data_IF_771581132049
#
_entry.id   IF_771581132049
#
_cell.length_a   1.000
_cell.length_b   1.000
_cell.length_c   1.000
_cell.angle_alpha   90.00
_cell.angle_beta   90.00
_cell.angle_gamma   90.00
#
_symmetry.space_group_name_H-M   'P 1'
#
loop_
_entity.id
_entity.type
_entity.pdbx_description
1 polymer ?
#
# COMPACT_ATOMS: atom_id res chain seq x y z
N UNK A 1 -12.46 -7.89 -18.22
CA UNK A 1 -13.88 -7.66 -19.22
C UNK A 1 -13.83 -6.19 -19.23
N UNK A 2 -13.23 -6.06 -20.57
CA UNK A 2 -13.56 -4.75 -21.14
C UNK A 2 -14.85 -4.29 -21.68
N UNK A 3 -15.87 -3.41 -20.47
CA UNK A 3 -16.66 -2.91 -20.76
C UNK A 3 -17.35 -1.90 -21.44
N UNK A 4 -17.59 -1.85 -22.07
CA UNK A 4 -17.81 -0.02 -22.72
C UNK A 4 -18.85 0.22 -21.90
N UNK A 5 -18.40 1.67 -20.96
CA UNK A 5 -19.51 2.39 -20.51
C UNK A 5 -21.16 2.43 -20.88
N UNK A 6 -21.73 2.31 -20.19
CA UNK A 6 -23.39 1.88 -20.43
C UNK A 6 -23.83 0.77 -20.91
N UNK A 7 -22.58 -0.58 -20.30
CA UNK A 7 -22.80 -1.77 -21.03
C UNK A 7 -24.31 -2.22 -19.80
N UNK A 8 -25.52 -3.06 -20.73
CA UNK A 8 -26.30 -3.80 -19.68
C UNK A 8 -25.54 -4.71 -18.94
N UNK A 9 -25.76 -4.96 -17.63
CA UNK A 9 -25.27 -5.82 -16.89
C UNK A 9 -26.68 -6.96 -16.38
N UNK A 10 -26.77 -8.04 -15.97
CA UNK A 10 -27.36 -8.88 -15.18
C UNK A 10 -26.74 -9.58 -14.43
N UNK A 11 -27.00 -9.67 -13.06
CA UNK A 11 -26.56 -9.94 -11.89
C UNK A 11 -27.65 -10.28 -11.28
N UNK A 12 -27.73 -12.20 -11.30
CA UNK A 12 -28.60 -13.11 -10.64
C UNK A 12 -28.14 -13.69 -9.48
N UNK A 13 -29.14 -13.40 -7.93
CA UNK A 13 -28.33 -13.53 -6.91
C UNK A 13 -28.17 -12.19 -6.17
N UNK A 14 -28.53 -12.56 -4.72
CA UNK A 14 -28.09 -11.51 -3.84
C UNK A 14 -27.57 -11.47 -2.90
N UNK A 15 -26.34 -12.48 -2.66
CA UNK A 15 -25.63 -13.01 -2.05
C UNK A 15 -24.49 -11.78 -1.87
N UNK A 16 -23.35 -11.64 -0.85
CA UNK A 16 -22.17 -10.84 -0.51
C UNK A 16 -21.11 -11.24 -1.88
N UNK A 17 -21.70 -12.58 -2.70
CA UNK A 17 -20.82 -12.64 -4.00
C UNK A 17 -21.27 -12.13 -5.51
N UNK A 18 -22.67 -11.39 -4.95
CA UNK A 18 -23.66 -10.98 -6.05
C UNK A 18 -22.79 -9.46 -5.44
N UNK A 19 -22.86 -8.78 -4.83
CA UNK A 19 -22.27 -7.40 -4.12
C UNK A 19 -21.14 -7.52 -4.83
N UNK A 20 -20.08 -8.50 -4.73
CA UNK A 20 -18.77 -8.15 -5.42
C UNK A 20 -19.09 -7.94 -6.90
N UNK A 21 -19.91 -8.38 -7.71
CA UNK A 21 -20.04 -8.72 -8.61
C UNK A 21 -20.68 -7.35 -9.25
N UNK A 22 -21.36 -6.64 -8.64
CA UNK A 22 -21.97 -5.46 -9.00
C UNK A 22 -20.98 -4.41 -8.56
N UNK A 23 -20.44 -4.09 -7.51
CA UNK A 23 -19.54 -3.59 -7.01
C UNK A 23 -18.25 -3.35 -8.39
N UNK A 24 -17.52 -4.50 -8.94
CA UNK A 24 -16.86 -4.96 -9.99
C UNK A 24 -17.49 -4.00 -11.23
N UNK A 25 -18.55 -4.33 -11.80
CA UNK A 25 -19.28 -3.92 -12.83
C UNK A 25 -19.67 -2.60 -12.90
N UNK A 26 -20.05 -2.04 -11.76
CA UNK A 26 -20.27 -0.66 -11.12
C UNK A 26 -18.80 0.41 -12.27
N UNK A 27 -17.86 -0.19 -11.32
CA UNK A 27 -16.26 0.05 -11.49
C UNK A 27 -15.58 0.21 -12.63
N UNK A 28 -16.35 -0.69 -13.64
CA UNK A 28 -16.11 -0.39 -15.32
C UNK A 28 -17.30 -0.31 -16.15
N UNK A 29 -18.11 0.66 -14.92
CA UNK A 29 -19.55 1.92 -15.76
C UNK A 29 -20.25 0.95 -15.95
N UNK A 30 -20.21 -0.03 -16.12
CA UNK A 30 -22.10 -1.06 -16.54
C UNK A 30 -23.08 -0.16 -16.04
N UNK A 31 -24.03 -0.43 -16.69
CA UNK A 31 -25.83 -0.37 -16.14
C UNK A 31 -26.04 -1.53 -15.21
N UNK A 32 -26.20 -1.46 -14.46
CA UNK A 32 -26.37 -2.95 -12.97
C UNK A 32 -27.74 -3.10 -13.00
N UNK A 33 -28.16 -4.12 -13.35
CA UNK A 33 -29.71 -4.82 -13.10
C UNK A 33 -29.10 -5.95 -11.93
N UNK A 34 -29.74 -6.36 -10.74
CA UNK A 34 -29.60 -7.27 -9.73
C UNK A 34 -31.45 -8.18 -9.93
N UNK A 35 -31.28 -9.23 -10.02
CA UNK A 35 -32.10 -10.18 -9.50
C UNK A 35 -32.48 -11.01 -8.60
N UNK A 36 -32.94 -10.98 -7.91
CA UNK A 36 -32.58 -11.81 -6.19
C UNK A 36 -33.95 -11.68 -5.53
N UNK A 37 -34.39 -12.53 -5.04
CA UNK A 37 -35.77 -12.78 -3.93
C UNK A 37 -35.68 -12.05 -2.98
N UNK A 38 -34.15 -12.29 -2.69
CA UNK A 38 -33.51 -11.60 -1.48
C UNK A 38 -32.31 -10.86 -1.65
N UNK A 39 -31.65 -10.19 -0.78
CA UNK A 39 -30.17 -9.25 -1.04
C UNK A 39 -29.58 -8.95 0.11
N UNK A 40 -28.67 -8.30 0.24
CA UNK A 40 -27.58 -8.10 1.16
C UNK A 40 -27.60 -6.77 1.18
N UNK A 41 -27.33 -6.12 2.74
CA UNK A 41 -27.84 -4.68 2.96
C UNK A 41 -26.91 -3.76 2.17
N UNK A 42 -25.96 -4.59 1.20
CA UNK A 42 -25.00 -3.32 0.43
C UNK A 42 -25.60 -3.62 -0.72
N UNK A 43 -26.49 -4.38 -1.70
CA UNK A 43 -27.12 -4.05 -2.65
C UNK A 43 -28.46 -3.20 -2.42
N UNK A 44 -29.34 -3.47 -1.63
CA UNK A 44 -30.39 -2.55 -1.04
C UNK A 44 -29.66 -0.73 -0.66
N UNK A 45 -28.73 -0.86 -0.36
CA UNK A 45 -28.23 0.25 -0.15
C UNK A 45 -27.71 0.84 -1.42
N UNK A 46 -27.40 0.39 -2.67
CA UNK A 46 -26.59 0.33 -3.78
C UNK A 46 -28.10 0.79 -4.48
N UNK A 47 -28.98 0.29 -4.41
CA UNK A 47 -30.56 0.29 -5.45
C UNK A 47 -31.50 1.40 -4.63
N UNK A 48 -31.00 1.73 -3.68
CA UNK A 48 -31.96 3.03 -2.94
C UNK A 48 -31.20 4.37 -3.38
N UNK A 49 -29.52 4.51 -3.49
CA UNK A 49 -29.49 5.30 -4.23
C UNK A 49 -29.06 5.63 -5.35
N UNK A 50 -30.04 4.33 -6.31
CA UNK A 50 -30.64 4.54 -7.88
C UNK A 50 -29.11 4.10 -8.43
N UNK A 51 -27.96 3.31 -8.00
CA UNK A 51 -26.80 3.26 -8.42
C UNK A 51 -26.64 1.89 -9.20
N UNK A 52 -28.09 1.03 -8.62
CA UNK A 52 -28.70 -0.11 -9.74
C UNK A 52 -29.50 -0.27 -9.52
N UNK A 53 -30.71 -0.85 -10.52
CA UNK A 53 -31.72 -1.81 -10.42
C UNK A 53 -31.70 -3.02 -9.95
N UNK A 54 -32.95 -2.90 -8.60
CA UNK A 54 -33.03 -4.63 -8.32
C UNK A 54 -34.63 -4.84 -8.16
N UNK A 55 -34.88 -5.90 -8.89
CA UNK A 55 -36.03 -6.61 -8.83
C UNK A 55 -35.54 -7.73 -7.70
N UNK A 56 -36.92 -7.72 -6.58
CA UNK A 56 -37.10 -8.82 -5.68
C UNK A 56 -37.92 -9.95 -6.18
N UNK A 57 -37.09 -10.71 -6.83
CA UNK A 57 -37.86 -12.03 -7.46
C UNK A 57 -37.41 -12.64 -7.94
N UNK A 58 -37.56 -14.22 -8.40
CA UNK A 58 -36.48 -15.07 -9.08
C UNK A 58 -36.48 -14.90 -10.58
N UNK A 59 -35.12 -15.28 -11.15
CA UNK A 59 -34.65 -14.70 -12.51
C UNK A 59 -35.18 -15.94 -13.49
N UNK A 60 -35.81 -15.35 -14.28
CA UNK A 60 -36.62 -15.82 -15.35
C UNK A 60 -35.50 -15.60 -16.68
N UNK A 61 -36.23 -16.75 -18.07
CA UNK A 61 -35.22 -16.80 -19.27
C UNK A 61 -35.16 -15.80 -19.73
N UNK A 62 -36.62 -15.23 -19.90
CA UNK A 62 -36.37 -13.97 -20.51
C UNK A 62 -35.24 -12.80 -20.14
N UNK A 63 -35.15 -12.96 -18.88
CA UNK A 63 -34.50 -11.22 -18.08
C UNK A 63 -32.75 -12.26 -18.52
N UNK A 64 -32.70 -12.90 -18.98
CA UNK A 64 -31.40 -14.03 -19.50
C UNK A 64 -31.20 -13.03 -20.44
N UNK A 65 -32.53 -13.20 -21.63
CA UNK A 65 -32.23 -13.53 -23.00
C UNK A 65 -31.77 -11.58 -23.17
N UNK A 66 -32.21 -11.07 -22.34
CA UNK A 66 -32.54 -9.23 -22.41
C UNK A 66 -31.02 -8.65 -22.64
N UNK A 67 -30.06 -9.74 -21.02
CA UNK A 67 -29.04 -8.75 -20.68
C UNK A 67 -28.00 -8.93 -21.80
N UNK A 68 -27.20 -7.85 -22.04
CA UNK A 68 -25.52 -7.86 -22.75
C UNK A 68 -24.72 -9.04 -21.98
N UNK A 69 -25.03 -9.08 -20.69
CA UNK A 69 -23.91 -9.93 -19.87
C UNK A 69 -24.54 -10.02 -18.68
N UNK A 70 -24.63 -11.47 -18.54
CA UNK A 70 -24.85 -12.60 -17.23
C UNK A 70 -24.05 -13.08 -16.57
N UNK A 71 -24.12 -12.42 -15.01
CA UNK A 71 -23.36 -13.39 -14.10
C UNK A 71 -23.98 -14.41 -13.14
N UNK A 72 -23.36 -15.20 -13.23
CA UNK A 72 -24.12 -16.21 -12.36
C UNK A 72 -23.07 -16.47 -10.92
N UNK A 73 -23.85 -16.00 -9.71
CA UNK A 73 -23.09 -16.90 -8.18
C UNK A 73 -22.16 -17.86 -8.39
N UNK A 74 -21.56 -18.18 -9.96
CA UNK A 74 -20.81 -19.13 -10.06
C UNK A 74 -19.75 -19.18 -10.81
N UNK A 75 -18.76 -19.54 -10.32
CA UNK A 75 -17.21 -19.36 -11.12
C UNK A 75 -15.95 -18.23 -11.45
N UNK A 76 -14.75 -18.72 -11.17
CA UNK A 76 -13.60 -17.90 -11.72
C UNK A 76 -13.43 -16.78 -12.74
N UNK A 77 -12.60 -16.08 -12.59
CA UNK A 77 -12.24 -15.03 -13.23
C UNK A 77 -10.83 -15.43 -14.06
N UNK A 78 -10.45 -16.00 -14.78
CA UNK A 78 -9.50 -15.91 -16.31
C UNK A 78 -9.33 -14.45 -16.66
N UNK A 79 -8.31 -14.08 -16.58
CA UNK A 79 -7.25 -12.73 -16.39
C UNK A 79 -7.41 -12.13 -18.45
N UNK A 80 -7.72 -11.46 -18.36
CA UNK A 80 -7.84 -10.93 -20.18
C UNK A 80 -6.36 -11.27 -20.97
N UNK A 81 -7.00 -11.53 -22.23
CA UNK A 81 -5.82 -11.72 -22.90
C UNK A 81 -5.41 -10.43 -23.93
N UNK A 82 -3.83 -10.73 -23.64
CA UNK A 82 -2.75 -8.91 -23.79
C UNK A 82 -2.52 -9.00 -25.54
N UNK A 83 -3.34 -8.37 -26.00
CA UNK A 83 -3.19 -7.63 -27.91
C UNK A 83 -1.99 -6.51 -27.48
N UNK A 84 -0.81 -6.68 -26.97
CA UNK A 84 0.08 -5.67 -27.16
C UNK A 84 1.78 -6.37 -26.85
N UNK A 85 2.57 -6.00 -28.63
CA UNK A 85 3.60 -6.24 -29.11
C UNK A 85 4.73 -6.03 -27.98
N UNK A 86 4.19 -5.50 -26.83
CA UNK A 86 5.28 -4.72 -25.75
C UNK A 86 4.76 -5.10 -24.27
N UNK A 87 5.80 -5.79 -23.23
CA UNK A 87 5.60 -6.24 -22.38
C UNK A 87 4.92 -4.44 -21.24
N UNK A 88 4.79 -5.05 -19.99
CA UNK A 88 4.07 -4.04 -18.88
C UNK A 88 4.87 -3.67 -17.56
N UNK A 89 4.93 -2.74 -17.17
CA UNK A 89 5.23 -2.56 -15.63
C UNK A 89 4.50 -2.78 -14.83
N UNK A 90 4.39 -3.47 -13.37
CA UNK A 90 3.33 -2.84 -12.54
C UNK A 90 4.32 -2.82 -11.20
N UNK A 91 4.53 -1.58 -10.40
CA UNK A 91 5.17 -0.96 -9.59
C UNK A 91 4.13 -2.07 -8.00
N UNK A 92 4.72 -3.03 -7.31
CA UNK A 92 3.94 -3.36 -6.07
C UNK A 92 4.73 -2.87 -4.62
N UNK A 93 3.94 -2.37 -3.76
CA UNK A 93 4.19 -2.78 -2.74
C UNK A 93 3.74 -3.37 -1.92
N UNK A 94 5.10 -3.71 -1.27
CA UNK A 94 5.08 -5.39 -1.00
C UNK A 94 4.15 -5.36 0.77
N UNK A 95 4.80 -4.37 1.90
CA UNK A 95 4.04 -3.84 2.95
C UNK A 95 5.48 -4.35 3.56
N UNK A 96 5.48 -4.11 5.08
CA UNK A 96 6.27 -3.56 6.07
C UNK A 96 7.52 -4.96 5.73
N UNK A 97 7.22 -6.17 5.72
CA UNK A 97 8.25 -7.31 6.14
C UNK A 97 7.32 -8.38 6.24
N UNK A 98 6.10 -8.61 6.88
CA UNK A 98 5.25 -10.08 6.36
C UNK A 98 4.57 -10.22 5.72
N UNK A 99 4.88 -10.77 5.17
CA UNK A 99 4.02 -11.76 3.78
C UNK A 99 2.51 -11.87 3.29
N UNK A 100 2.14 -12.27 4.72
CA UNK A 100 0.54 -11.55 5.21
C UNK A 100 0.11 -10.66 5.18
N UNK A 101 0.77 -9.64 4.78
CA UNK A 101 0.39 -8.09 4.57
C UNK A 101 0.54 -7.35 3.44
N UNK A 102 1.02 -8.56 2.20
CA UNK A 102 1.03 -8.42 0.71
C UNK A 102 -0.42 -8.18 0.10
N UNK A 103 -0.90 -7.47 -0.62
CA UNK A 103 -2.16 -7.32 -1.43
C UNK A 103 -2.46 -8.48 -2.38
N UNK A 104 -3.25 -8.99 -2.00
CA UNK A 104 -4.03 -9.70 -3.06
C UNK A 104 -3.83 -9.83 -4.45
N UNK A 105 -3.77 -8.04 -4.95
CA UNK A 105 -3.18 -7.54 -6.28
C UNK A 105 -1.95 -7.75 -6.18
N UNK A 106 -1.00 -7.81 -5.31
CA UNK A 106 0.40 -7.95 -5.12
C UNK A 106 1.18 -9.26 -5.62
N UNK A 107 0.32 -10.22 -4.86
CA UNK A 107 1.02 -11.58 -4.43
C UNK A 107 0.16 -11.92 -6.22
N UNK A 108 -1.15 -11.44 -6.68
CA UNK A 108 -1.28 -12.13 -8.14
C UNK A 108 -0.51 -11.33 -9.04
N UNK A 109 0.38 -10.30 -9.22
CA UNK A 109 1.56 -9.98 -9.57
C UNK A 109 2.75 -10.50 -9.94
N UNK A 110 2.83 -10.78 -8.60
CA UNK A 110 4.34 -11.67 -8.07
C UNK A 110 4.29 -12.81 -8.62
N UNK A 111 3.17 -13.80 -8.77
CA UNK A 111 2.41 -14.88 -9.24
C UNK A 111 2.82 -15.13 -10.97
N UNK A 112 2.12 -14.00 -11.35
CA UNK A 112 2.26 -13.63 -13.44
C UNK A 112 3.74 -13.08 -13.45
N UNK A 113 4.71 -12.59 -12.81
CA UNK A 113 6.07 -11.93 -13.36
C UNK A 113 6.77 -12.78 -14.37
N UNK A 114 7.00 -12.30 -15.42
CA UNK A 114 8.53 -12.50 -16.15
C UNK A 114 9.71 -12.21 -15.41
N UNK A 115 9.83 -10.85 -14.78
CA UNK A 115 10.94 -10.48 -14.16
C UNK A 115 10.66 -9.86 -12.90
N UNK A 116 11.14 -9.99 -11.65
CA UNK A 116 10.65 -9.14 -10.47
C UNK A 116 11.72 -8.41 -10.00
N UNK A 117 11.90 -6.92 -10.30
CA UNK A 117 13.00 -6.07 -9.96
C UNK A 117 12.34 -5.76 -8.22
N UNK A 118 13.22 -6.38 -7.46
CA UNK A 118 13.12 -6.16 -5.76
C UNK A 118 14.08 -5.66 -5.34
N UNK A 119 13.84 -5.15 -3.91
CA UNK A 119 14.94 -3.96 -2.87
C UNK A 119 15.24 -5.10 -2.13
N UNK A 120 16.15 -5.01 -0.89
CA UNK A 120 16.12 -5.30 0.45
C UNK A 120 14.99 -5.04 1.27
N UNK A 121 13.89 -4.20 0.99
CA UNK A 121 12.95 -3.57 1.88
C UNK A 121 11.77 -4.54 1.82
N UNK A 122 11.26 -4.81 0.71
CA UNK A 122 10.46 -5.64 -0.01
C UNK A 122 10.29 -6.97 1.21
N UNK A 123 9.46 -7.36 1.17
CA UNK A 123 9.10 -8.62 1.81
C UNK A 123 9.89 -10.15 1.09
N UNK A 124 10.71 -10.44 0.97
CA UNK A 124 11.43 -11.33 0.26
C UNK A 124 10.97 -12.54 0.23
N UNK A 125 10.49 -13.33 1.74
CA UNK A 125 9.92 -14.37 1.74
C UNK A 125 8.46 -14.59 0.62
N UNK A 126 8.06 -13.23 0.39
CA UNK A 126 6.82 -13.09 -0.89
C UNK A 126 7.34 -13.41 -2.49
N UNK A 127 8.96 -13.78 -2.84
CA UNK A 127 9.59 -14.21 -3.43
C UNK A 127 9.08 -15.68 -3.74
N UNK A 128 8.93 -16.55 -2.86
CA UNK A 128 8.63 -17.83 -3.27
C UNK A 128 7.22 -17.74 -4.02
N UNK A 129 6.33 -17.02 -4.28
CA UNK A 129 5.19 -16.58 -5.36
C UNK A 129 5.36 -17.11 -6.61
N UNK A 130 6.77 -16.77 -6.53
CA UNK A 130 6.90 -15.90 -8.09
C UNK A 130 6.79 -17.53 -9.09
N UNK A 131 6.49 -17.54 -10.20
CA UNK A 131 6.88 -18.79 -10.98
C UNK A 131 8.24 -19.04 -11.13
N UNK A 132 8.57 -20.65 -11.01
CA UNK A 132 9.98 -21.16 -10.88
C UNK A 132 11.00 -20.79 -12.18
N UNK A 133 10.30 -20.08 -13.59
CA UNK A 133 11.15 -19.26 -14.25
C UNK A 133 11.33 -17.78 -14.63
N UNK A 134 10.91 -17.27 -13.64
CA UNK A 134 10.68 -15.82 -13.15
C UNK A 134 12.06 -15.40 -12.83
N UNK A 135 12.32 -14.42 -13.77
CA UNK A 135 13.65 -13.78 -13.53
C UNK A 135 13.59 -12.43 -12.16
N UNK A 136 14.79 -12.79 -11.21
CA UNK A 136 15.32 -12.05 -9.65
C UNK A 136 15.98 -11.31 -9.93
N UNK A 137 15.53 -9.83 -9.94
CA UNK A 137 16.75 -9.11 -9.94
C UNK A 137 16.84 -8.03 -8.72
N UNK A 138 17.83 -8.21 -7.90
CA UNK A 138 18.12 -7.36 -6.87
C UNK A 138 18.42 -6.44 -7.33
N UNK A 139 18.40 -4.95 -6.68
CA UNK A 139 18.52 -3.94 -6.70
C UNK A 139 18.64 -3.32 -5.43
N UNK A 140 18.83 -3.75 -4.58
CA UNK A 140 19.30 -3.71 -3.09
C UNK A 140 21.10 -2.72 -2.96
N UNK A 141 21.12 -1.56 -2.29
CA UNK A 141 21.75 -0.98 -2.10
C UNK A 141 22.95 -1.91 -0.76
N UNK A 142 23.76 -2.30 -0.94
CA UNK A 142 24.62 -2.90 0.44
C UNK A 142 25.08 -2.28 0.78
N UNK A 143 25.34 -1.72 2.12
CA UNK A 143 26.12 -0.94 2.53
C UNK A 143 28.04 -1.28 2.62
N UNK A 144 28.49 -0.28 1.77
CA UNK A 144 29.59 -0.58 1.07
C UNK A 144 30.55 -1.17 0.26
N UNK A 145 28.89 -1.63 -0.38
CA UNK A 145 28.83 -2.11 -1.46
C UNK A 145 28.44 -1.51 -2.95
N UNK A 146 28.10 -2.26 -3.71
CA UNK A 146 27.12 -2.25 -4.98
C UNK A 146 26.49 -1.39 -4.55
N UNK A 147 26.10 -0.25 -5.28
CA UNK A 147 24.62 0.80 -5.27
C UNK A 147 24.31 0.71 -6.57
N UNK A 148 23.13 0.15 -7.18
CA UNK A 148 22.13 0.88 -8.07
C UNK A 148 21.64 1.55 -7.89
N UNK A 149 22.15 2.76 -8.88
CA UNK A 149 21.59 4.35 -9.30
C UNK A 149 19.77 4.22 -9.45
N UNK A 150 19.18 5.29 -9.29
CA UNK A 150 17.58 5.24 -9.50
C UNK A 150 17.48 4.96 -11.10
N UNK A 151 18.28 5.92 -11.80
CA UNK A 151 18.08 5.66 -12.92
C UNK A 151 18.51 4.26 -13.66
N UNK A 152 19.64 3.40 -13.16
CA UNK A 152 19.75 2.05 -13.57
C UNK A 152 18.47 1.74 -13.35
N UNK A 153 17.98 1.87 -12.07
CA UNK A 153 16.79 0.97 -12.07
C UNK A 153 15.54 1.20 -13.16
N UNK A 154 15.27 2.46 -12.89
CA UNK A 154 14.32 3.04 -14.21
C UNK A 154 14.71 2.36 -15.28
N UNK A 155 15.83 2.23 -15.84
CA UNK A 155 16.29 1.65 -17.45
C UNK A 155 16.14 0.11 -17.57
N UNK A 156 16.24 -0.07 -16.24
CA UNK A 156 16.40 -2.32 -16.13
C UNK A 156 14.96 -1.90 -16.20
N UNK A 157 13.46 -1.72 -15.52
CA UNK A 157 12.20 -1.50 -15.62
C UNK A 157 11.93 -0.90 -17.01
N UNK A 158 12.28 -0.62 -17.84
CA UNK A 158 12.08 -0.22 -19.47
C UNK A 158 12.67 -1.26 -19.64
N UNK A 159 13.40 -1.86 -20.30
CA UNK A 159 14.17 -2.39 -21.12
C UNK A 159 13.69 -3.75 -20.87
N UNK A 160 13.74 -4.48 -20.05
CA UNK A 160 12.69 -5.99 -19.65
C UNK A 160 11.38 -5.41 -20.33
N UNK A 161 10.46 -4.68 -20.01
CA UNK A 161 9.25 -4.34 -20.57
C UNK A 161 9.16 -4.18 -22.11
N UNK A 162 10.39 -3.22 -22.29
CA UNK A 162 10.28 -2.94 -23.98
C UNK A 162 10.60 -4.82 -24.95
N UNK A 163 11.50 -5.28 -23.87
CA UNK A 163 11.39 -7.46 -24.37
C UNK A 163 10.43 -8.21 -24.51
N UNK A 164 9.16 -7.34 -23.83
CA UNK A 164 7.65 -7.89 -24.20
C UNK A 164 7.69 -8.53 -22.69
N UNK A 165 7.98 -8.42 -21.75
CA UNK A 165 8.26 -9.61 -20.38
C UNK A 165 7.14 -8.45 -19.84
N UNK A 166 6.15 -9.10 -19.16
CA UNK A 166 5.80 -8.73 -17.74
C UNK A 166 6.63 -8.35 -16.07
N UNK A 167 7.09 -7.05 -16.38
CA UNK A 167 7.87 -7.00 -15.06
C UNK A 167 7.30 -6.58 -13.75
N UNK A 168 7.64 -6.60 -12.78
CA UNK A 168 6.99 -6.31 -11.44
C UNK A 168 8.11 -5.64 -10.21
N UNK A 169 7.70 -4.71 -10.15
CA UNK A 169 9.03 -3.90 -9.29
C UNK A 169 8.28 -3.77 -7.78
N UNK A 170 8.86 -4.86 -7.00
CA UNK A 170 8.66 -5.20 -5.93
C UNK A 170 9.34 -4.41 -4.70
N UNK A 171 8.77 -3.49 -4.15
CA UNK A 171 8.82 -2.63 -3.16
C UNK A 171 9.02 -2.52 -1.62
N UNK A 172 9.19 -2.48 -1.04
CA UNK A 172 9.07 -2.59 0.50
C UNK A 172 7.87 -1.31 0.85
N UNK A 173 7.06 -1.82 1.61
CA UNK A 173 6.04 -0.89 2.36
C UNK A 173 5.06 -0.65 1.16
N UNK A 174 4.66 0.54 0.89
CA UNK A 174 3.91 1.65 -0.15
C UNK A 174 5.17 1.91 -1.45
N UNK A 175 4.69 2.24 -2.82
CA UNK A 175 5.14 2.71 -3.60
C UNK A 175 5.55 4.09 -2.97
N UNK A 176 4.59 4.60 -3.09
CA UNK A 176 4.75 6.33 -3.08
C UNK A 176 4.73 7.03 -1.60
N UNK A 177 4.84 6.23 -0.37
CA UNK A 177 5.46 6.77 0.96
C UNK A 177 6.79 6.04 0.97
N UNK A 178 7.67 7.70 0.65
CA UNK A 178 8.72 7.89 0.36
C UNK A 178 9.41 6.06 -0.73
N UNK A 179 8.76 5.88 -0.85
CA UNK A 179 9.43 4.49 -2.27
C UNK A 179 10.12 4.92 -3.54
N UNK A 180 10.06 6.03 -3.92
CA UNK A 180 10.36 7.04 -5.07
C UNK A 180 9.90 6.12 -5.90
N UNK A 181 8.34 5.68 -5.85
CA UNK A 181 7.62 4.71 -6.68
C UNK A 181 7.00 5.24 -8.32
N UNK A 182 6.92 7.13 -7.65
CA UNK A 182 6.89 7.73 -9.16
C UNK A 182 7.96 7.90 -10.09
N UNK A 183 8.87 7.96 -9.68
CA UNK A 183 9.92 8.48 -10.71
C UNK A 183 10.15 7.52 -11.25
N UNK A 184 10.12 6.05 -11.14
CA UNK A 184 10.21 4.90 -11.49
C UNK A 184 8.43 4.66 -12.75
N UNK A 185 7.61 4.62 -11.78
CA UNK A 185 6.28 5.07 -13.07
C UNK A 185 6.83 5.96 -14.31
N UNK A 186 6.94 7.20 -13.59
CA UNK A 186 7.26 8.06 -14.48
C UNK A 186 8.69 7.85 -15.74
N UNK A 187 9.15 7.34 -15.58
CA UNK A 187 10.41 6.61 -16.50
C UNK A 187 9.38 5.57 -17.18
N UNK A 188 8.78 4.81 -16.79
CA UNK A 188 8.19 4.11 -17.77
C UNK A 188 7.09 4.61 -18.93
N UNK A 189 6.77 5.21 -18.22
CA UNK A 189 5.56 6.29 -19.10
C UNK A 189 6.31 6.99 -19.76
N UNK A 190 7.15 7.73 -19.99
CA UNK A 190 7.65 8.13 -20.79
C UNK A 190 8.75 8.03 -21.66
N UNK A 191 9.02 6.47 -21.23
CA UNK A 191 9.12 5.44 -22.15
C UNK A 191 8.18 4.60 -23.26
N UNK A 192 6.89 5.11 -23.11
CA UNK A 192 5.88 4.43 -23.81
C UNK A 192 5.39 3.01 -23.66
N UNK A 193 5.76 2.97 -22.13
CA UNK A 193 5.64 1.31 -21.59
C UNK A 193 4.36 1.64 -20.39
N UNK A 194 3.59 0.94 -20.97
CA UNK A 194 2.26 0.44 -19.87
C UNK A 194 2.89 0.07 -18.76
N UNK A 195 2.55 0.96 -18.02
CA UNK A 195 2.72 1.00 -16.29
C UNK A 195 1.56 1.43 -15.35
N UNK A 196 1.77 0.44 -14.28
CA UNK A 196 0.46 0.61 -13.22
C UNK A 196 1.09 0.47 -11.93
N UNK A 197 0.26 0.66 -11.17
CA UNK A 197 0.37 0.41 -8.95
C UNK A 197 -0.40 -0.33 -8.75
N UNK A 198 -0.10 -0.98 -7.73
CA UNK A 198 -0.38 -1.97 -6.47
C UNK A 198 -0.14 -1.42 -5.62
N UNK A 199 -0.97 -0.83 -4.69
CA UNK A 199 -0.67 -0.02 -3.31
C UNK A 199 -0.12 -1.52 -2.48
N UNK A 200 0.76 -0.78 -1.02
CA UNK A 200 0.97 -1.65 -0.62
C UNK A 200 0.65 -0.82 0.89
N UNK A 201 0.99 -1.83 2.14
CA UNK A 201 0.57 -1.61 3.50
C UNK A 201 1.94 -0.64 4.16
N UNK A 202 2.06 0.22 3.85
CA UNK A 202 2.95 1.24 4.19
C UNK A 202 3.46 0.91 6.02
N UNK A 203 4.38 1.08 6.23
CA UNK A 203 5.17 0.73 7.81
C UNK A 203 4.76 1.85 8.53
N UNK A 204 4.49 2.75 7.86
CA UNK A 204 4.26 3.92 8.82
C UNK A 204 2.85 4.08 9.65
N UNK A 205 1.80 2.57 9.15
CA UNK A 205 0.36 2.52 9.72
C UNK A 205 0.81 1.01 10.28
N UNK A 206 1.19 0.17 9.73
CA UNK A 206 1.11 -1.69 10.27
C UNK A 206 2.29 -1.25 11.25
N UNK A 207 3.43 -1.05 11.37
CA UNK A 207 4.88 -1.06 12.64
C UNK A 207 3.96 -0.53 13.93
N UNK A 208 3.68 0.60 13.50
CA UNK A 208 2.66 1.28 15.10
C UNK A 208 1.60 -0.10 15.38
N UNK A 209 0.36 -0.39 14.34
CA UNK A 209 -0.65 -1.06 14.89
C UNK A 209 -0.54 -2.22 15.17
N UNK A 210 0.78 -2.98 14.35
CA UNK A 210 0.98 -3.99 14.86
C UNK A 210 1.75 -4.33 16.48
N UNK A 211 2.67 -3.26 16.81
CA UNK A 211 3.09 -2.95 18.15
C UNK A 211 2.02 -2.27 19.29
N UNK A 212 0.76 -2.20 19.15
CA UNK A 212 0.15 -1.76 20.01
C UNK A 212 -0.02 -0.23 19.81
N UNK A 213 0.57 0.77 19.09
CA UNK A 213 0.03 2.04 18.97
C UNK A 213 -0.62 1.98 17.65
N UNK A 214 -2.04 2.72 18.32
CA UNK A 214 -2.83 3.32 17.05
C UNK A 214 -1.94 4.42 16.31
N UNK A 215 -1.94 4.92 14.72
CA UNK A 215 -1.71 6.19 14.81
C UNK A 215 -2.59 7.53 14.62
N UNK A 216 -4.10 7.01 15.27
CA UNK A 216 -4.74 7.96 15.43
C UNK A 216 -5.79 7.10 16.37
N UNK A 217 -6.31 8.16 17.47
CA UNK A 217 -7.53 7.94 18.67
C UNK A 217 -8.24 8.78 19.21
N UNK A 218 -9.59 8.56 18.90
CA UNK A 218 -10.47 9.81 19.35
C UNK A 218 -10.21 10.13 20.91
N UNK A 219 -9.98 11.32 20.75
CA UNK A 219 -9.88 12.21 22.03
C UNK A 219 -8.37 12.70 22.67
N UNK A 220 -7.47 11.86 21.44
CA UNK A 220 -6.00 12.04 21.60
C UNK A 220 -5.46 12.88 20.51
N UNK A 221 -5.70 12.17 19.34
CA UNK A 221 -5.32 13.14 18.07
C UNK A 221 -6.51 13.30 16.73
N UNK A 222 -6.30 14.07 16.29
CA UNK A 222 -7.71 13.94 14.46
C UNK A 222 -6.69 13.94 13.47
N UNK A 223 -5.61 13.49 13.46
CA UNK A 223 -4.85 13.58 12.44
C UNK A 223 -3.48 13.03 12.77
N UNK A 224 -2.76 12.78 11.67
CA UNK A 224 -1.33 12.12 12.01
C UNK A 224 -0.45 12.89 10.54
N UNK A 225 0.74 13.31 10.65
CA UNK A 225 1.75 13.59 10.04
C UNK A 225 3.18 12.75 9.78
N UNK A 226 3.15 11.92 8.52
CA UNK A 226 4.42 11.23 8.04
C UNK A 226 5.63 12.01 7.28
N UNK A 227 6.87 12.07 8.61
CA UNK A 227 7.91 12.38 7.73
C UNK A 227 9.13 11.31 7.35
N UNK A 228 9.56 11.76 6.45
CA UNK A 228 11.34 11.58 6.46
C UNK A 228 12.12 11.80 7.26
N UNK A 229 13.00 11.26 8.26
CA UNK A 229 13.84 11.97 9.00
C UNK A 229 15.28 11.80 8.01
N UNK A 230 15.38 11.37 6.83
CA UNK A 230 16.33 10.88 6.10
C UNK A 230 17.73 11.72 6.29
N UNK A 231 17.32 13.14 6.35
CA UNK A 231 18.51 14.16 7.21
C UNK A 231 18.05 14.66 7.96
N UNK A 232 19.11 15.36 8.66
CA UNK A 232 18.40 16.01 10.41
C UNK A 232 18.08 17.61 9.76
N UNK A 233 17.00 17.93 10.91
CA UNK A 233 16.84 19.46 10.97
C UNK A 233 17.47 20.15 10.61
N UNK A 234 17.68 21.47 9.48
CA UNK A 234 18.40 22.00 9.22
C UNK A 234 19.65 21.93 8.23
N UNK A 235 19.29 20.84 7.70
CA UNK A 235 20.15 20.38 6.63
C UNK A 235 19.69 20.80 5.51
N UNK A 236 20.38 21.16 4.17
CA UNK A 236 19.85 22.34 3.29
C UNK A 236 18.58 21.07 2.20
N UNK A 237 18.96 19.79 2.16
CA UNK A 237 17.74 18.77 1.81
C UNK A 237 16.13 18.47 2.86
N UNK A 238 16.78 19.07 3.84
CA UNK A 238 15.33 19.19 4.80
C UNK A 238 14.49 20.39 4.72
N UNK A 239 13.42 20.25 4.03
CA UNK A 239 12.66 21.46 3.66
C UNK A 239 11.61 21.13 4.72
N UNK A 240 11.35 20.60 6.00
CA UNK A 240 10.48 20.64 7.01
C UNK A 240 10.32 21.92 7.64
N UNK A 241 9.40 22.23 8.29
CA UNK A 241 9.06 23.02 9.40
C UNK A 241 9.06 22.72 11.07
N UNK A 242 9.84 22.20 11.57
CA UNK A 242 10.10 21.57 12.84
C UNK A 242 9.08 21.81 13.51
N UNK A 243 8.83 23.23 13.63
CA UNK A 243 8.23 24.12 15.12
C UNK A 243 6.80 24.03 14.59
N UNK A 244 6.41 24.26 13.31
CA UNK A 244 5.21 23.93 12.65
C UNK A 244 4.61 22.46 13.40
N UNK A 245 5.57 21.72 12.59
CA UNK A 245 5.09 19.99 13.12
C UNK A 245 5.19 19.81 14.80
N UNK A 246 5.82 20.24 15.69
CA UNK A 246 6.02 20.55 17.09
C UNK A 246 4.57 20.98 17.43
N UNK A 247 3.60 22.21 16.95
CA UNK A 247 2.37 22.69 17.36
C UNK A 247 1.35 22.59 16.24
N UNK A 248 1.47 21.20 15.78
CA UNK A 248 0.25 20.58 15.15
C UNK A 248 -1.01 19.77 15.33
N UNK A 249 -0.51 19.43 16.97
CA UNK A 249 -1.12 18.76 17.39
C UNK A 249 -1.87 17.33 16.55
N UNK A 250 -1.18 16.89 15.74
CA UNK A 250 -1.09 15.48 15.13
C UNK A 250 0.23 14.46 15.85
N UNK A 251 -0.38 12.66 15.77
CA UNK A 251 0.69 12.12 15.79
C UNK A 251 2.02 12.06 14.53
N UNK A 252 2.76 11.88 15.05
CA UNK A 252 4.77 12.34 14.34
C UNK A 252 4.98 11.01 14.05
N UNK A 253 4.81 10.38 12.72
CA UNK A 253 5.88 9.31 12.41
C UNK A 253 6.88 9.95 11.62
N UNK A 254 8.14 9.11 12.01
CA UNK A 254 9.32 9.33 11.77
C UNK A 254 9.67 7.91 10.95
N UNK A 255 9.84 8.46 9.61
CA UNK A 255 10.35 7.13 8.39
C UNK A 255 12.35 7.42 8.71
N UNK A 256 12.67 6.51 7.94
CA UNK A 256 14.06 6.77 7.89
C UNK A 256 14.83 7.85 9.05
N UNK A 257 14.71 7.41 10.08
CA UNK A 257 15.29 8.96 11.17
C UNK A 257 16.08 8.20 12.44
N UNK A 258 16.65 6.69 12.40
CA UNK A 258 17.10 6.16 13.24
C UNK A 258 18.13 7.08 13.72
N UNK A 259 19.13 7.44 12.50
CA UNK A 259 20.17 8.32 13.11
C UNK A 259 19.91 9.49 12.83
N UNK A 260 19.04 10.48 12.79
CA UNK A 260 18.71 11.49 12.71
C UNK A 260 17.32 12.16 14.12
N UNK A 261 17.29 10.72 14.82
CA UNK A 261 16.35 10.69 15.71
C UNK A 261 16.64 12.25 16.44
N UNK A 262 17.98 11.91 17.47
CA UNK A 262 18.48 12.84 18.30
C UNK A 262 17.74 13.99 17.89
N UNK A 263 18.39 14.61 17.22
CA UNK A 263 18.32 16.21 16.75
C UNK A 263 16.85 16.34 15.98
N UNK A 264 16.02 15.18 15.58
CA UNK A 264 15.07 15.24 15.27
C UNK A 264 13.78 15.94 16.84
N UNK A 265 14.36 14.98 17.48
CA UNK A 265 13.50 15.49 18.71
C UNK A 265 14.02 16.67 19.46
N UNK A 266 15.03 17.08 19.73
CA UNK A 266 15.53 18.61 20.10
C UNK A 266 14.89 19.66 19.14
N UNK A 267 14.61 19.47 17.76
CA UNK A 267 13.90 20.57 17.28
C UNK A 267 12.05 20.28 17.41
N UNK A 268 12.18 18.94 17.80
CA UNK A 268 10.33 19.50 18.00
C UNK A 268 10.30 19.68 19.76
N UNK A 269 11.22 19.73 20.30
CA UNK A 269 11.03 20.43 21.63
C UNK A 269 11.50 21.71 21.37
N UNK A 270 12.37 22.00 21.02
CA UNK A 270 12.42 23.74 20.58
C UNK A 270 11.45 24.28 19.86
N UNK A 271 10.61 23.37 19.21
CA UNK A 271 9.43 23.61 18.33
C UNK A 271 8.17 24.35 19.81
N UNK A 272 8.01 23.29 20.69
CA UNK A 272 7.25 23.96 22.03
C UNK A 272 6.50 22.03 22.03
N UNK A 273 7.05 21.03 21.65
CA UNK A 273 6.70 20.13 21.72
C UNK A 273 6.99 19.71 23.03
N UNK A 274 6.20 19.07 24.23
CA UNK A 274 6.04 18.89 25.84
C UNK A 274 7.55 17.57 25.75
N UNK A 275 8.40 17.86 26.14
CA UNK A 275 9.58 17.06 26.06
C UNK A 275 8.68 15.54 26.68
N UNK A 276 7.86 15.61 27.26
CA UNK A 276 6.85 14.13 28.33
C UNK A 276 5.87 13.77 27.07
N UNK A 277 6.37 14.51 25.67
CA UNK A 277 4.86 13.78 24.98
C UNK A 277 5.43 12.32 24.78
N UNK A 278 4.75 11.28 24.96
CA UNK A 278 4.93 9.88 24.40
C UNK A 278 5.47 9.90 23.53
N UNK A 279 6.88 8.68 23.53
CA UNK A 279 7.04 8.65 21.69
C UNK A 279 7.61 6.66 22.23
N UNK A 280 7.36 6.54 20.89
CA UNK A 280 7.82 5.02 20.53
C UNK A 280 8.60 4.79 19.25
N UNK A 281 9.57 3.94 19.07
CA UNK A 281 10.19 3.12 18.08
C UNK A 281 10.15 1.75 17.87
N UNK A 282 10.01 1.87 16.75
CA UNK A 282 9.59 0.06 16.20
C UNK A 282 10.12 -0.19 15.34
N UNK A 283 11.49 -1.17 15.97
CA UNK A 283 12.55 -1.82 14.52
C UNK A 283 11.83 -3.32 14.50
N UNK A 284 12.00 -3.74 13.09
CA UNK A 284 11.69 -4.53 12.31
C UNK A 284 10.42 -4.80 12.73
N UNK A 285 9.49 -3.77 12.78
CA UNK A 285 8.20 -3.40 12.60
C UNK A 285 7.40 -4.74 11.34
N UNK A 286 6.68 -5.91 12.35
CA UNK A 286 5.81 -6.97 12.07
C UNK A 286 6.64 -8.05 11.29
N UNK A 287 7.83 -7.90 11.36
CA UNK A 287 8.86 -9.35 11.44
C UNK A 287 9.14 -10.50 12.98
N UNK A 288 9.24 -11.29 13.00
CA UNK A 288 9.40 -11.63 14.67
C UNK A 288 10.65 -10.88 15.44
N UNK A 289 11.44 -10.76 14.24
CA UNK A 289 12.81 -9.92 15.48
C UNK A 289 11.99 -8.64 15.42
N UNK A 290 10.79 -8.32 15.47
CA UNK A 290 10.27 -6.93 16.20
C UNK A 290 10.57 -6.52 17.41
N UNK A 291 11.20 -5.62 17.81
CA UNK A 291 11.35 -4.83 19.12
C UNK A 291 10.51 -3.25 19.46
N UNK A 292 9.90 -2.97 20.35
CA UNK A 292 9.20 -1.99 20.40
C UNK A 292 10.29 -0.97 22.08
N UNK A 293 10.40 0.14 21.55
CA UNK A 293 10.80 0.91 22.66
C UNK A 293 10.02 1.71 22.68
N UNK A 294 9.39 2.34 24.46
CA UNK A 294 8.59 3.16 24.44
C UNK A 294 9.34 4.10 25.71
N UNK A 295 9.25 5.40 25.68
CA UNK A 295 9.95 6.53 26.23
C UNK A 295 8.68 7.99 26.31
N UNK A 296 9.86 8.94 26.44
CA UNK A 296 9.15 10.34 26.23
C UNK A 296 10.08 10.74 24.92
N UNK A 297 9.21 11.54 24.67
CA UNK A 297 9.92 12.54 23.36
C UNK A 297 11.91 13.57 23.63
N UNK A 298 11.56 13.23 25.42
CA UNK A 298 12.81 13.43 25.93
C UNK A 298 14.56 12.81 26.20
N UNK A 299 13.89 11.50 26.48
CA UNK A 299 14.68 9.87 26.48
C UNK A 299 14.56 8.71 25.38
N UNK A 300 13.78 9.23 24.25
CA UNK A 300 13.38 8.14 23.61
C UNK A 300 14.64 7.95 22.50
N UNK A 301 15.62 8.77 22.27
CA UNK A 301 16.47 8.36 21.48
C UNK A 301 17.74 7.85 21.92
N UNK A 302 17.98 7.90 23.42
CA UNK A 302 18.99 7.42 23.97
C UNK A 302 18.47 5.80 24.80
N UNK A 303 17.24 5.95 24.84
CA UNK A 303 16.30 4.49 25.19
C UNK A 303 16.46 3.60 24.13
N UNK A 304 16.16 4.21 22.81
CA UNK A 304 16.08 3.31 21.34
C UNK A 304 17.94 3.34 21.05
N UNK A 305 18.93 3.52 21.46
CA UNK A 305 20.39 4.20 20.99
C UNK A 305 21.05 2.49 20.65
N UNK A 306 20.45 1.62 20.88
CA UNK A 306 20.50 0.25 20.67
C UNK A 306 20.24 -0.64 19.57
N UNK A 307 19.07 -0.07 19.09
CA UNK A 307 17.96 -0.28 17.19
C UNK A 307 18.78 0.09 16.32
N UNK A 308 18.66 -0.89 15.14
CA UNK A 308 19.19 -0.48 14.03
C UNK A 308 17.32 -0.31 13.00
N UNK A 309 18.13 0.14 11.82
CA UNK A 309 17.34 0.49 10.97
C UNK A 309 16.94 -0.90 10.15
N UNK A 310 15.81 -1.29 9.60
CA UNK A 310 14.39 -0.39 9.23
C UNK A 310 13.89 -0.25 10.95
N UNK A 311 13.02 1.24 11.00
CA UNK A 311 12.64 1.50 12.19
C UNK A 311 11.62 2.30 12.07
N UNK A 312 10.32 2.68 12.57
CA UNK A 312 9.45 3.96 12.56
C UNK A 312 9.33 4.03 14.01
N UNK A 313 9.62 5.42 14.32
CA UNK A 313 9.33 6.38 15.43
C UNK A 313 7.65 7.29 15.04
N UNK A 314 7.29 6.65 16.64
CA UNK A 314 5.86 7.18 17.04
C UNK A 314 6.09 8.19 17.84
N UNK A 315 5.43 9.52 17.80
CA UNK A 315 5.84 10.66 18.68
C UNK A 315 4.20 11.26 18.85
N UNK A 316 3.89 11.41 20.11
CA UNK A 316 2.32 11.76 20.55
C UNK A 316 1.68 11.01 21.39
N UNK A 317 0.70 11.44 22.25
CA UNK A 317 0.01 10.62 23.66
C UNK A 317 -0.43 9.23 22.98
N UNK A 318 -1.03 8.81 21.61
CA UNK A 318 -0.95 7.43 21.28
C UNK A 318 0.22 6.11 21.27
N UNK A 319 1.11 6.70 21.23
CA UNK A 319 2.39 5.90 21.79
C UNK A 319 2.39 5.29 22.82
N UNK A 320 1.47 5.64 24.05
CA UNK A 320 1.37 5.31 25.52
C UNK A 320 -0.18 5.23 26.08
N UNK A 321 -1.23 4.08 25.42
CA UNK A 321 -2.44 4.21 25.42
C UNK A 321 -2.34 2.62 26.84
N UNK A 322 -3.27 3.33 27.75
CA UNK A 322 -3.55 2.42 28.69
C UNK A 322 -4.28 0.88 27.97
N UNK A 323 -4.17 -0.02 28.25
CA UNK A 323 -4.29 -1.11 27.81
C UNK A 323 -3.95 -2.05 26.69
N UNK A 324 -3.30 -1.39 25.91
CA UNK A 324 -2.48 -1.72 24.47
C UNK A 324 -1.38 -1.52 24.46
N UNK A 325 -0.32 -0.77 25.77
CA UNK A 325 0.73 -0.98 25.96
C UNK A 325 1.48 -2.11 26.37
#
# INVERSE_FOLDING_TARGET
MDLTPGTPALVIGGDARAAGQVATLLSAGAVVTVIAPTATASIEDLADRGLITWHAREAEMADIQQAGIVLTAHADRTAPDRILDRGTVTLVGGGPGDPGLVTVAGREAIEHADVIVTDRLAPLAALAWARPDAEIIDVAKIPGGRSTSQDEINQLLVEHAKSGKNVVRFKGGDNFVFGRGSEELLACLHAGIEARVVPGVSSAIAAPALAGIPVTHRGLTQGFTVISGHVPPGHPESTLDYAALATSGTTIVVLMGVRTLSAICTALVDGGLDPHTPAAVIADGTMPSQRVVRATLATIDEAAGDLSAPAVAVIGAVADIEGLA
#
